data_IF_268032424701
#
_entry.id   IF_268032424701
#
_cell.length_a   1.000
_cell.length_b   1.000
_cell.length_c   1.000
_cell.angle_alpha   90.00
_cell.angle_beta   90.00
_cell.angle_gamma   90.00
#
_symmetry.space_group_name_H-M   'P 1'
#
loop_
_entity.id
_entity.type
_entity.pdbx_description
1 polymer ?
#
# COMPACT_ATOMS: atom_id res chain seq x y z
N UNK A 1 7.63 -9.74 -21.27
CA UNK A 1 7.57 -8.36 -20.84
C UNK A 1 6.49 -8.10 -19.93
N UNK A 2 5.09 -8.67 -20.02
CA UNK A 2 4.32 -8.68 -18.58
C UNK A 2 4.95 -9.30 -17.77
N UNK A 3 4.84 -10.47 -18.15
CA UNK A 3 5.82 -11.30 -17.27
C UNK A 3 6.72 -11.59 -16.37
N UNK A 4 7.71 -10.74 -16.95
CA UNK A 4 8.61 -10.60 -16.90
C UNK A 4 9.01 -9.56 -15.57
N UNK A 5 8.26 -8.76 -15.74
CA UNK A 5 8.07 -7.53 -14.91
C UNK A 5 7.06 -7.66 -13.51
N UNK A 6 6.36 -8.82 -13.85
CA UNK A 6 5.48 -9.50 -12.75
C UNK A 6 6.33 -10.51 -11.87
N UNK A 7 7.28 -11.08 -12.79
CA UNK A 7 8.29 -11.55 -11.54
C UNK A 7 9.16 -10.73 -11.13
N UNK A 8 10.18 -9.97 -11.64
CA UNK A 8 11.14 -8.99 -11.38
C UNK A 8 9.89 -8.60 -9.68
N UNK A 9 8.76 -7.75 -10.07
CA UNK A 9 8.50 -7.27 -9.21
C UNK A 9 8.22 -8.29 -7.89
N UNK A 10 8.16 -9.33 -7.99
CA UNK A 10 7.75 -10.68 -6.78
C UNK A 10 9.19 -10.51 -6.60
N UNK A 11 10.45 -10.75 -6.92
CA UNK A 11 11.72 -10.84 -6.76
C UNK A 11 11.97 -9.84 -5.86
N UNK A 12 11.71 -9.12 -5.81
CA UNK A 12 11.21 -7.72 -4.61
C UNK A 12 11.11 -8.30 -3.11
N UNK A 13 10.61 -9.08 -3.27
CA UNK A 13 9.61 -9.27 -2.07
C UNK A 13 10.32 -10.36 -1.08
N UNK A 14 11.64 -9.93 -0.30
CA UNK A 14 11.85 -10.68 0.61
C UNK A 14 11.43 -10.88 2.31
N UNK A 15 11.62 -11.86 2.51
CA UNK A 15 10.90 -11.97 3.94
C UNK A 15 11.40 -11.19 5.15
N UNK A 16 12.57 -10.74 4.71
CA UNK A 16 13.26 -9.64 5.46
C UNK A 16 12.81 -8.16 5.38
N UNK A 17 12.51 -7.92 4.12
CA UNK A 17 11.99 -6.87 3.91
C UNK A 17 10.30 -6.81 3.95
N UNK A 18 9.96 -7.45 3.90
CA UNK A 18 8.30 -7.66 4.31
C UNK A 18 8.42 -6.91 6.06
N UNK A 19 9.35 -8.09 6.81
CA UNK A 19 9.49 -7.46 8.44
C UNK A 19 9.46 -6.39 8.72
N UNK A 20 10.44 -5.81 8.23
CA UNK A 20 11.09 -4.50 8.23
C UNK A 20 10.09 -3.25 7.43
N UNK A 21 9.10 -3.17 6.48
CA UNK A 21 8.50 -3.05 6.09
C UNK A 21 6.91 -2.70 6.86
N UNK A 22 6.59 -4.30 7.43
CA UNK A 22 6.08 -4.48 8.48
C UNK A 22 5.94 -3.83 9.91
N UNK A 23 7.41 -3.78 10.38
CA UNK A 23 7.72 -2.86 11.58
C UNK A 23 7.14 -1.51 10.98
N UNK A 24 8.00 -0.43 10.11
CA UNK A 24 7.51 0.70 9.73
C UNK A 24 6.29 1.08 9.60
N UNK A 25 5.72 -0.17 9.14
CA UNK A 25 4.07 0.48 9.06
C UNK A 25 3.61 0.37 10.16
N UNK A 26 3.44 -0.60 11.18
CA UNK A 26 2.90 -0.99 12.58
C UNK A 26 3.33 0.44 13.55
N UNK A 27 4.52 1.30 12.94
CA UNK A 27 4.92 2.44 14.17
C UNK A 27 4.14 3.72 13.29
N UNK A 28 4.11 3.83 12.35
CA UNK A 28 3.64 4.91 11.10
C UNK A 28 2.02 4.51 11.64
N UNK A 29 1.26 3.36 11.49
CA UNK A 29 -0.46 3.73 12.00
C UNK A 29 -0.55 3.77 13.61
N UNK A 30 0.49 3.74 14.24
CA UNK A 30 0.41 4.04 15.88
C UNK A 30 0.11 5.89 15.96
N UNK A 31 1.46 6.42 15.45
CA UNK A 31 1.25 7.55 15.41
C UNK A 31 0.20 8.06 14.99
N UNK A 32 -0.05 7.95 13.53
CA UNK A 32 -1.62 8.38 13.06
C UNK A 32 -3.06 7.99 13.59
N UNK A 33 -3.03 6.82 14.50
CA UNK A 33 -4.42 6.73 15.28
C UNK A 33 -4.79 5.93 14.19
N UNK A 34 -4.39 5.24 13.81
CA UNK A 34 -4.84 4.23 12.70
C UNK A 34 -5.29 2.68 13.38
N UNK A 35 -5.99 3.07 14.40
CA UNK A 35 -6.28 2.03 15.31
C UNK A 35 -7.76 1.89 15.77
N UNK A 36 -8.31 0.97 15.63
CA UNK A 36 -9.18 0.70 16.51
C UNK A 36 -9.55 -0.25 18.02
N UNK A 37 -9.35 0.56 19.02
CA UNK A 37 -8.69 -0.07 20.11
C UNK A 37 -7.34 -0.69 19.67
N UNK A 38 -6.39 -1.88 19.63
CA UNK A 38 -5.80 -2.34 19.50
C UNK A 38 -5.63 -3.49 18.05
N UNK A 39 -6.57 -3.15 17.56
CA UNK A 39 -6.43 -3.45 15.95
C UNK A 39 -6.34 -2.72 14.85
N UNK A 40 -5.39 -2.48 14.29
CA UNK A 40 -4.82 -1.81 13.16
C UNK A 40 -6.15 -1.45 12.06
N UNK A 41 -6.44 -0.60 11.77
CA UNK A 41 -7.14 -0.24 10.29
C UNK A 41 -7.19 -0.77 9.15
N UNK A 42 -5.42 -0.81 8.77
CA UNK A 42 -4.72 -1.01 7.60
C UNK A 42 -3.87 -2.45 7.87
N UNK A 43 -4.04 -3.68 7.29
CA UNK A 43 -3.40 -4.58 8.00
C UNK A 43 -2.56 -4.98 6.84
N UNK A 44 -2.78 -4.44 5.27
CA UNK A 44 -2.07 -4.89 4.43
C UNK A 44 -1.71 -3.51 3.46
N UNK A 45 -0.48 -3.55 3.03
CA UNK A 45 -0.07 -2.39 2.16
C UNK A 45 -0.17 -3.27 0.99
N UNK A 46 -1.81 -2.50 -0.60
CA UNK A 46 -2.24 -2.68 -1.49
C UNK A 46 -0.98 -1.84 -2.59
N UNK A 47 -0.23 -1.50 -2.88
CA UNK A 47 -0.12 -0.70 -4.00
C UNK A 47 -0.89 -0.90 -5.13
N UNK A 48 -1.41 0.52 -5.44
CA UNK A 48 -2.21 0.38 -6.42
C UNK A 48 -1.49 1.40 -7.49
N UNK A 49 -0.95 0.94 -8.20
CA UNK A 49 0.30 1.26 -9.36
C UNK A 49 -0.86 1.77 -10.40
N UNK A 50 -1.39 3.09 -10.15
CA UNK A 50 -2.30 3.97 -10.93
C UNK A 50 -0.60 5.23 -11.51
N UNK A 51 -1.34 4.98 -13.15
CA UNK A 51 -0.18 6.36 -13.48
C UNK A 51 -1.11 7.69 -12.59
N UNK A 52 -0.41 8.79 -12.84
CA UNK A 52 -0.74 10.13 -12.21
C UNK A 52 -2.81 10.83 -13.05
N UNK A 53 -2.65 10.30 -14.27
CA UNK A 53 -3.72 10.08 -14.89
C UNK A 53 -4.66 9.73 -14.23
N UNK A 54 -4.27 8.39 -14.07
CA UNK A 54 -5.35 7.67 -13.35
C UNK A 54 -5.78 7.86 -12.10
N UNK A 55 -5.24 8.17 -11.29
CA UNK A 55 -5.03 8.94 -9.68
C UNK A 55 -6.04 10.16 -9.83
N UNK A 56 -5.60 10.92 -10.53
CA UNK A 56 -6.72 12.10 -11.00
C UNK A 56 -8.11 11.79 -11.27
N UNK A 57 -8.33 10.91 -12.58
CA UNK A 57 -9.86 10.53 -12.48
C UNK A 57 -10.21 9.97 -11.53
N UNK A 58 -9.75 9.20 -10.54
CA UNK A 58 -10.07 8.49 -9.06
C UNK A 58 -10.72 9.49 -8.53
N UNK A 59 -9.55 10.75 -8.02
CA UNK A 59 -10.28 11.66 -7.15
C UNK A 59 -10.73 12.54 -8.08
N UNK A 60 -11.23 13.15 -9.10
CA UNK A 60 -12.25 14.00 -9.17
C UNK A 60 -13.79 12.66 -9.42
N UNK A 61 -13.75 11.74 -9.51
CA UNK A 61 -15.04 10.65 -9.56
C UNK A 61 -15.65 11.03 -8.01
N UNK A 62 -14.73 11.33 -7.06
CA UNK A 62 -15.41 11.41 -5.66
C UNK A 62 -16.28 12.57 -5.09
N UNK A 63 -16.02 13.83 -6.31
CA UNK A 63 -16.65 15.04 -6.49
C UNK A 63 -17.76 14.95 -7.45
N UNK A 64 -18.54 14.25 -7.77
CA UNK A 64 -20.12 14.14 -8.71
C UNK A 64 -21.36 14.38 -7.92
N UNK A 65 -21.91 15.53 -7.14
CA UNK A 65 -23.23 15.25 -6.24
C UNK A 65 -23.87 13.53 -7.02
#
# INVERSE_FOLDING_TARGET
MLEEAIAHYHSLLDPPMARASWHRLAAEMRAGRLYFGERPLATVLRPRMLTRDQYALVAHAHTRP
#
